data_IF_835708615972
#
_entry.id   IF_835708615972
#
_cell.length_a   1.000
_cell.length_b   1.000
_cell.length_c   1.000
_cell.angle_alpha   90.00
_cell.angle_beta   90.00
_cell.angle_gamma   90.00
#
_symmetry.space_group_name_H-M   'P 1'
#
loop_
_entity.id
_entity.type
_entity.pdbx_description
1 polymer ?
#
# COMPACT_ATOMS: atom_id res chain seq x y z
N UNK A 1 5.92 4.46 24.51
CA UNK A 1 4.63 3.63 24.29
C UNK A 1 3.34 3.38 24.96
N UNK A 2 2.37 4.17 25.29
CA UNK A 2 1.23 3.65 25.93
C UNK A 2 -0.09 3.45 25.49
N UNK A 3 0.26 2.15 25.09
CA UNK A 3 -0.93 1.48 23.77
C UNK A 3 -2.28 1.12 24.95
N UNK A 4 -2.90 1.77 25.93
CA UNK A 4 -4.43 1.47 26.51
C UNK A 4 -5.64 1.76 25.81
N UNK A 5 -5.93 2.44 25.07
CA UNK A 5 -6.76 3.28 24.66
C UNK A 5 -7.51 2.77 23.16
N UNK A 6 -6.10 2.03 22.52
CA UNK A 6 -6.42 1.88 20.63
C UNK A 6 -7.42 1.24 20.13
N UNK A 7 -7.90 0.24 20.87
CA UNK A 7 -9.18 -1.26 20.35
C UNK A 7 -10.18 -1.13 20.03
N UNK A 8 -11.47 -0.09 20.93
CA UNK A 8 -12.45 -0.38 21.31
C UNK A 8 -13.05 0.27 20.21
N UNK A 9 -12.81 1.40 19.31
CA UNK A 9 -13.84 1.88 18.71
C UNK A 9 -13.59 1.96 17.27
N UNK A 10 -12.76 0.70 16.57
CA UNK A 10 -12.66 0.83 15.23
C UNK A 10 -13.24 -0.23 14.57
N UNK A 11 -14.43 -1.24 14.88
CA UNK A 11 -15.59 -1.93 14.59
C UNK A 11 -16.50 -1.24 13.73
N UNK A 12 -16.87 -0.22 14.37
CA UNK A 12 -18.00 0.54 13.91
C UNK A 12 -17.98 1.15 12.04
N UNK A 13 -16.61 1.50 12.32
CA UNK A 13 -16.37 2.61 10.81
C UNK A 13 -16.11 1.18 9.99
N UNK A 14 -15.56 0.34 10.21
CA UNK A 14 -14.70 -0.84 8.75
C UNK A 14 -16.35 -1.44 9.03
N UNK A 15 -17.48 -2.05 9.58
CA UNK A 15 -18.84 -2.47 8.92
C UNK A 15 -19.49 -1.65 7.94
N UNK A 16 -19.15 -0.53 8.64
CA UNK A 16 -19.96 0.54 7.15
C UNK A 16 -19.38 0.28 6.06
N UNK A 17 -17.78 0.25 5.94
CA UNK A 17 -17.31 -0.02 4.56
C UNK A 17 -16.64 -1.08 4.08
N UNK A 18 -17.49 -1.99 4.54
CA UNK A 18 -17.94 -3.46 4.10
C UNK A 18 -19.05 -3.72 2.99
N UNK A 19 -20.22 -2.71 3.98
CA UNK A 19 -21.48 -2.46 3.52
C UNK A 19 -20.88 -1.53 2.16
N UNK A 20 -20.73 -0.44 2.25
CA UNK A 20 -19.92 0.54 0.99
C UNK A 20 -19.20 -0.53 -0.45
N UNK A 21 -18.31 -0.96 0.31
CA UNK A 21 -17.63 -2.17 -0.56
C UNK A 21 -18.73 -3.13 -1.44
N UNK A 22 -19.43 -3.57 -0.40
CA UNK A 22 -20.49 -4.94 -1.29
C UNK A 22 -21.63 -4.12 -1.85
N UNK A 23 -22.17 -2.89 -1.28
CA UNK A 23 -23.13 -2.20 -2.11
C UNK A 23 -22.74 -1.45 -3.34
N UNK A 24 -22.09 -0.78 -3.10
CA UNK A 24 -21.09 -0.33 -4.46
C UNK A 24 -20.49 -1.06 -5.62
N UNK A 25 -20.40 -2.27 -5.44
CA UNK A 25 -20.01 -3.22 -6.52
C UNK A 25 -21.01 -3.54 -7.34
N UNK A 26 -22.16 -4.06 -6.96
CA UNK A 26 -23.33 -4.18 -7.70
C UNK A 26 -23.95 -2.38 -8.44
N UNK A 27 -24.21 -1.57 -7.75
CA UNK A 27 -24.41 -0.82 -8.47
C UNK A 27 -23.61 -0.13 -9.75
N UNK A 28 -22.42 -0.48 -9.46
CA UNK A 28 -21.52 -0.16 -10.61
C UNK A 28 -21.65 -1.32 -12.18
N UNK A 29 -22.22 -2.39 -11.28
CA UNK A 29 -21.97 -3.41 -12.78
C UNK A 29 -23.59 -2.78 -13.42
N UNK A 30 -24.76 -2.52 -12.55
CA UNK A 30 -26.14 -2.28 -13.15
C UNK A 30 -25.71 -1.08 -14.08
N UNK A 31 -25.28 -0.07 -13.97
CA UNK A 31 -24.36 1.05 -14.49
C UNK A 31 -24.38 1.13 -15.73
N UNK A 32 -23.23 0.57 -15.66
CA UNK A 32 -22.26 -0.07 -16.99
C UNK A 32 -23.27 -1.16 -17.73
N UNK A 33 -24.35 -2.10 -17.49
CA UNK A 33 -25.07 -2.67 -18.36
C UNK A 33 -26.32 -1.70 -19.16
N UNK A 34 -26.27 -0.88 -18.17
CA UNK A 34 -27.75 0.00 -18.84
C UNK A 34 -26.98 1.31 -19.78
N UNK A 35 -26.19 1.62 -19.56
CA UNK A 35 -25.14 2.26 -20.63
C UNK A 35 -24.83 1.85 -21.82
N UNK A 36 -24.15 0.41 -21.95
CA UNK A 36 -23.92 0.10 -22.71
C UNK A 36 -25.23 -0.50 -24.04
N UNK A 37 -26.63 -0.54 -23.51
CA UNK A 37 -27.76 -0.50 -24.28
C UNK A 37 -28.53 0.52 -25.14
N UNK A 38 -28.13 1.41 -24.11
CA UNK A 38 -28.42 3.27 -24.68
C UNK A 38 -27.31 3.59 -26.05
N UNK A 39 -26.52 3.55 -26.12
CA UNK A 39 -25.05 3.48 -27.35
C UNK A 39 -25.30 3.25 -28.38
N UNK A 40 -26.45 1.86 -28.32
CA UNK A 40 -26.73 1.69 -29.63
C UNK A 40 -27.62 2.23 -30.72
N UNK A 41 -28.16 3.03 -30.36
CA UNK A 41 -29.79 3.72 -30.59
C UNK A 41 -29.20 5.22 -31.58
N UNK A 42 -28.12 5.10 -31.33
CA UNK A 42 -27.62 7.00 -31.98
C UNK A 42 -26.76 6.69 -33.07
N UNK A 43 -25.82 5.82 -33.73
CA UNK A 43 -25.02 5.88 -34.37
C UNK A 43 -25.64 5.34 -35.94
N UNK A 44 -26.66 6.32 -36.50
CA UNK A 44 -27.24 6.21 -37.30
C UNK A 44 -27.57 7.62 -38.24
N UNK A 45 -26.76 8.58 -38.46
CA UNK A 45 -25.99 9.72 -39.45
C UNK A 45 -24.92 10.39 -39.63
N UNK A 46 -24.34 10.29 -40.69
CA UNK A 46 -23.56 11.37 -40.88
C UNK A 46 -21.69 11.22 -41.19
N UNK A 47 -21.51 10.02 -42.02
CA UNK A 47 -20.17 10.44 -42.14
C UNK A 47 -19.96 10.75 -43.62
N UNK A 48 -19.64 12.14 -43.74
CA UNK A 48 -19.17 12.51 -44.94
C UNK A 48 -17.96 12.97 -45.00
N UNK A 49 -16.44 12.65 -45.34
CA UNK A 49 -15.64 13.04 -46.19
C UNK A 49 -14.78 14.27 -45.68
N UNK A 50 -13.76 14.38 -45.52
CA UNK A 50 -12.83 14.79 -45.54
C UNK A 50 -11.53 14.06 -45.75
N UNK A 51 -11.09 13.48 -46.85
CA UNK A 51 -9.44 13.50 -47.01
C UNK A 51 -8.62 14.38 -46.34
N UNK A 52 -7.47 14.36 -45.73
CA UNK A 52 -6.14 14.97 -46.40
C UNK A 52 -4.99 14.82 -45.61
N UNK A 53 -4.28 13.96 -46.61
CA UNK A 53 -2.49 14.80 -46.77
C UNK A 53 -1.67 14.09 -46.06
N UNK A 54 -1.49 12.55 -45.48
CA UNK A 54 0.18 12.24 -45.77
C UNK A 54 1.20 13.44 -45.85
N UNK A 55 1.99 13.78 -44.69
CA UNK A 55 3.14 14.55 -45.06
C UNK A 55 4.22 13.68 -44.25
N UNK A 56 4.99 12.39 -45.01
CA UNK A 56 6.24 12.29 -45.30
C UNK A 56 7.27 12.95 -44.78
N UNK A 57 8.04 13.25 -43.58
CA UNK A 57 9.44 13.72 -43.55
C UNK A 57 10.45 13.00 -43.58
N UNK A 58 11.15 12.66 -44.74
CA UNK A 58 12.65 12.14 -45.10
C UNK A 58 13.63 13.11 -44.13
N UNK A 59 14.14 12.50 -43.26
CA UNK A 59 15.38 12.93 -43.21
C UNK A 59 16.79 12.04 -43.70
N UNK A 60 17.79 13.19 -43.91
CA UNK A 60 19.06 12.00 -44.65
C UNK A 60 20.12 11.72 -43.58
N UNK A 61 20.60 10.97 -43.91
CA UNK A 61 21.79 10.06 -42.93
C UNK A 61 23.14 11.11 -42.92
N UNK A 62 23.91 10.59 -42.14
CA UNK A 62 24.74 10.65 -41.98
C UNK A 62 25.39 9.85 -40.97
N UNK A 63 26.07 9.14 -41.28
CA UNK A 63 28.18 9.23 -42.05
C UNK A 63 28.69 9.10 -41.57
N UNK A 64 29.45 8.52 -40.77
CA UNK A 64 30.59 8.62 -40.30
C UNK A 64 31.30 6.82 -39.96
N UNK A 65 31.95 5.82 -40.64
CA UNK A 65 32.43 4.40 -40.15
C UNK A 65 33.57 5.25 -39.55
N UNK A 66 33.98 4.32 -38.43
CA UNK A 66 35.13 4.36 -37.58
C UNK A 66 35.63 2.86 -37.31
N UNK A 67 36.53 2.80 -38.21
CA UNK A 67 37.51 1.51 -38.11
C UNK A 67 38.69 1.51 -37.52
N UNK A 68 38.92 0.24 -36.33
CA UNK A 68 40.21 -0.14 -35.59
C UNK A 68 40.44 0.36 -34.33
N UNK A 69 41.31 -0.31 -34.13
CA UNK A 69 42.04 -1.76 -33.92
C UNK A 69 42.46 -2.51 -32.83
N UNK A 70 42.27 -3.79 -32.92
CA UNK A 70 42.69 -4.88 -31.57
C UNK A 70 43.42 -4.45 -30.38
N UNK A 71 43.23 -5.47 -29.68
CA UNK A 71 44.27 -5.72 -28.63
C UNK A 71 44.75 -5.32 -27.67
N UNK A 72 44.08 -5.31 -26.09
CA UNK A 72 45.46 -5.48 -25.43
C UNK A 72 45.20 -6.64 -24.31
N UNK A 73 45.62 -8.08 -24.00
CA UNK A 73 45.50 -8.82 -23.21
C UNK A 73 46.30 -8.40 -21.84
N UNK A 74 45.86 -7.60 -20.77
CA UNK A 74 46.18 -6.82 -19.70
C UNK A 74 45.79 -8.40 -18.68
N UNK A 75 46.50 -9.63 -18.58
CA UNK A 75 46.39 -10.05 -17.10
C UNK A 75 46.91 -9.57 -16.26
N UNK A 76 46.39 -9.23 -15.12
CA UNK A 76 46.40 -8.19 -14.11
C UNK A 76 46.06 -8.79 -13.06
N UNK A 77 47.17 -10.08 -12.50
CA UNK A 77 46.65 -10.62 -11.04
C UNK A 77 46.16 -9.31 -9.76
N UNK A 78 44.80 -9.21 -9.71
CA UNK A 78 44.83 -8.61 -8.01
C UNK A 78 44.65 -9.77 -7.22
N UNK A 79 45.79 -9.54 -6.47
CA UNK A 79 46.13 -10.37 -5.13
C UNK A 79 45.13 -9.25 -4.33
N UNK A 80 44.19 -10.14 -3.63
CA UNK A 80 43.42 -9.65 -2.76
C UNK A 80 44.46 -8.70 -1.55
N UNK A 81 44.01 -8.02 -0.63
CA UNK A 81 44.18 -7.00 0.45
C UNK A 81 43.17 -7.80 1.21
N UNK A 82 43.46 -8.32 2.42
CA UNK A 82 42.90 -8.73 3.97
C UNK A 82 42.24 -7.12 4.32
N UNK A 83 40.89 -7.30 3.77
CA UNK A 83 40.31 -6.17 4.50
C UNK A 83 39.36 -7.03 5.35
N UNK A 84 39.79 -7.40 6.77
CA UNK A 84 39.41 -7.99 8.13
C UNK A 84 40.02 -7.23 9.00
N UNK A 85 39.88 -5.81 9.39
CA UNK A 85 40.18 -5.00 10.77
C UNK A 85 39.77 -3.72 10.77
N UNK A 86 38.36 -3.16 11.00
CA UNK A 86 38.42 -1.73 11.02
C UNK A 86 36.94 -1.70 11.74
N UNK A 87 36.57 -2.68 12.57
CA UNK A 87 35.19 -2.41 13.26
C UNK A 87 35.25 -2.06 14.88
N UNK A 88 36.94 -1.70 15.17
CA UNK A 88 37.24 -1.64 16.60
C UNK A 88 37.39 -0.57 16.88
N UNK A 89 36.47 1.14 15.66
CA UNK A 89 37.25 2.20 16.27
C UNK A 89 36.67 3.39 16.25
N UNK A 90 35.18 2.72 16.66
CA UNK A 90 33.85 3.86 17.55
C UNK A 90 33.36 3.54 17.94
N UNK A 91 33.90 2.82 19.06
CA UNK A 91 33.71 2.81 20.85
C UNK A 91 34.01 3.57 21.65
N UNK A 92 35.36 4.55 21.11
CA UNK A 92 35.80 5.05 22.02
C UNK A 92 36.05 6.55 21.99
N UNK A 93 34.60 7.04 22.47
CA UNK A 93 34.15 8.41 22.69
C UNK A 93 32.77 8.84 23.38
N UNK A 94 33.29 7.67 24.64
CA UNK A 94 31.87 8.20 25.93
C UNK A 94 32.50 9.29 26.42
N UNK A 95 31.93 10.49 26.00
CA UNK A 95 32.41 12.05 26.03
C UNK A 95 30.80 12.12 27.21
N UNK A 96 31.67 12.43 28.30
CA UNK A 96 31.30 12.69 29.69
C UNK A 96 30.28 13.98 29.69
N UNK A 97 28.62 13.07 29.75
CA UNK A 97 27.65 14.28 29.68
C UNK A 97 27.48 14.34 30.44
N UNK A 98 27.83 16.02 31.08
CA UNK A 98 27.25 16.40 32.64
C UNK A 98 25.86 16.62 32.69
N UNK A 99 25.61 15.99 33.69
CA UNK A 99 24.19 16.38 34.13
C UNK A 99 23.51 17.10 34.33
N UNK A 100 22.50 17.54 33.17
CA UNK A 100 21.90 18.76 32.72
C UNK A 100 20.89 18.40 34.13
N UNK A 101 20.84 19.25 35.29
CA UNK A 101 20.21 19.44 36.30
C UNK A 101 19.08 19.94 35.75
N UNK A 102 17.64 19.23 35.71
CA UNK A 102 16.07 19.38 35.55
C UNK A 102 15.76 20.14 36.77
N UNK A 103 15.16 21.96 36.14
CA UNK A 103 14.54 22.36 37.71
C UNK A 103 13.31 21.57 38.00
N UNK A 104 13.02 21.30 39.76
CA UNK A 104 12.35 20.64 39.42
C UNK A 104 11.05 21.56 40.21
N UNK A 105 9.96 22.22 39.21
CA UNK A 105 9.70 23.27 38.82
C UNK A 105 7.63 22.68 38.88
N UNK A 106 7.28 22.49 40.49
CA UNK A 106 6.28 22.85 40.32
C UNK A 106 4.68 21.82 40.00
N UNK A 107 4.86 20.92 40.67
CA UNK A 107 3.55 20.27 40.69
C UNK A 107 1.92 21.23 41.46
N UNK A 108 1.60 21.87 40.36
CA UNK A 108 0.86 22.43 40.44
C UNK A 108 -0.72 21.48 40.20
N UNK A 109 -1.42 21.48 41.41
CA UNK A 109 -2.29 20.89 41.75
C UNK A 109 -3.27 21.31 40.21
N UNK A 110 -3.89 20.24 39.80
CA UNK A 110 -5.20 20.60 38.64
C UNK A 110 -6.01 18.57 39.43
N UNK A 111 -6.86 18.87 40.41
CA UNK A 111 -8.34 18.70 40.57
C UNK A 111 -9.03 18.93 38.98
N UNK A 112 -9.77 18.48 38.60
CA UNK A 112 -11.48 18.22 37.78
C UNK A 112 -10.96 17.41 37.30
N UNK A 113 -11.76 16.18 37.87
CA UNK A 113 -12.03 15.12 37.80
C UNK A 113 -13.58 15.23 37.45
N UNK A 114 -13.57 15.89 35.70
CA UNK A 114 -15.20 16.04 35.09
C UNK A 114 -15.42 14.81 34.84
N UNK A 115 -16.30 13.96 35.45
CA UNK A 115 -16.87 12.79 35.05
C UNK A 115 -17.78 12.57 34.14
N UNK A 116 -16.86 12.27 32.90
CA UNK A 116 -17.46 11.68 31.71
C UNK A 116 -17.80 10.19 31.61
N UNK A 117 -19.31 10.37 32.02
CA UNK A 117 -20.49 9.43 32.16
C UNK A 117 -21.50 9.61 31.10
N UNK A 118 -20.78 9.67 29.76
CA UNK A 118 -22.05 9.71 28.74
C UNK A 118 -21.58 9.65 27.32
N UNK A 119 -20.28 9.57 26.73
CA UNK A 119 -19.88 8.50 25.66
C UNK A 119 -19.64 7.70 25.09
N UNK A 120 -20.97 6.56 25.80
CA UNK A 120 -21.03 5.59 25.16
C UNK A 120 -22.57 4.70 24.60
N UNK A 121 -23.22 5.85 24.63
CA UNK A 121 -24.91 5.92 23.78
C UNK A 121 -24.75 6.26 22.42
N UNK A 122 -24.00 6.97 21.81
CA UNK A 122 -24.01 6.82 20.28
C UNK A 122 -23.54 5.77 19.09
N UNK A 123 -23.78 4.33 19.61
CA UNK A 123 -23.85 3.73 18.99
C UNK A 123 -24.89 4.03 17.79
N UNK A 124 -24.51 4.39 16.33
CA UNK A 124 -25.75 4.82 15.65
C UNK A 124 -26.88 3.99 15.03
N UNK A 125 -27.79 4.59 15.29
CA UNK A 125 -29.05 3.41 14.51
C UNK A 125 -28.65 2.77 13.55
N UNK A 126 -27.97 3.07 12.09
CA UNK A 126 -27.46 2.64 11.03
C UNK A 126 -26.56 1.24 11.26
N UNK A 127 -25.72 1.57 12.46
CA UNK A 127 -25.20 -0.32 12.64
C UNK A 127 -26.24 -1.48 12.98
N UNK A 128 -27.29 -0.96 13.46
CA UNK A 128 -28.72 -1.79 13.89
C UNK A 128 -29.03 -2.35 12.30
N UNK A 129 -29.40 -1.27 12.05
CA UNK A 129 -30.01 -1.59 9.80
C UNK A 129 -29.05 -1.93 9.17
N UNK A 130 -27.46 -2.47 9.34
CA UNK A 130 -26.61 -3.07 8.89
C UNK A 130 -26.12 -4.59 9.29
N UNK A 131 -26.30 -4.83 10.35
CA UNK A 131 -25.92 -5.96 11.16
C UNK A 131 -27.35 -6.74 11.19
N UNK A 132 -28.58 -6.11 10.57
CA UNK A 132 -29.73 -6.46 10.41
C UNK A 132 -30.05 -7.00 9.09
N UNK A 133 -29.30 -7.11 8.14
CA UNK A 133 -29.67 -8.00 7.18
C UNK A 133 -29.61 -9.52 7.45
N UNK A 134 -31.17 -10.38 7.27
CA UNK A 134 -30.95 -11.78 7.48
C UNK A 134 -29.53 -12.32 7.14
N UNK A 135 -28.80 -12.90 7.67
CA UNK A 135 -27.64 -13.67 7.58
C UNK A 135 -28.28 -14.94 5.73
N UNK A 136 -27.86 -14.54 4.71
CA UNK A 136 -28.08 -14.67 3.62
C UNK A 136 -27.98 -16.38 3.65
N UNK A 137 -29.44 -17.14 3.81
CA UNK A 137 -29.34 -18.59 3.69
C UNK A 137 -29.26 -19.48 2.31
N UNK A 138 -27.84 -19.22 2.58
CA UNK A 138 -27.09 -20.05 1.01
C UNK A 138 -27.28 -21.10 1.39
N UNK A 139 -27.77 -21.95 0.57
CA UNK A 139 -28.81 -23.30 0.22
C UNK A 139 -27.40 -24.58 -0.16
N UNK A 140 -26.35 -23.98 -0.62
CA UNK A 140 -25.01 -24.98 -0.63
C UNK A 140 -23.80 -24.16 -0.95
N UNK A 141 -22.58 -24.66 -0.17
CA UNK A 141 -21.37 -24.46 -0.32
C UNK A 141 -20.87 -23.60 -1.65
N UNK A 142 -21.48 -24.48 -2.78
CA UNK A 142 -20.90 -24.44 -3.88
C UNK A 142 -21.75 -22.88 -4.36
N UNK A 143 -22.61 -22.45 -4.03
CA UNK A 143 -23.20 -21.29 -4.70
C UNK A 143 -22.19 -20.14 -3.61
N UNK A 144 -21.68 -20.33 -2.60
CA UNK A 144 -21.01 -19.53 -1.57
C UNK A 144 -19.14 -18.98 -2.79
N UNK A 145 -19.23 -20.30 -2.79
CA UNK A 145 -17.50 -20.43 -3.40
C UNK A 145 -18.21 -19.71 -4.47
N UNK A 146 -19.03 -20.44 -5.88
CA UNK A 146 -19.07 -19.35 -7.11
C UNK A 146 -19.03 -17.74 -7.01
N UNK A 147 -20.12 -17.17 -5.68
CA UNK A 147 -19.89 -15.79 -5.85
C UNK A 147 -18.49 -15.41 -5.34
N UNK A 148 -18.09 -16.06 -4.36
CA UNK A 148 -16.35 -15.21 -4.24
C UNK A 148 -15.12 -15.45 -5.10
N UNK A 149 -15.31 -16.49 -6.23
CA UNK A 149 -15.09 -16.72 -7.04
C UNK A 149 -15.58 -15.08 -8.37
N UNK A 150 -16.58 -15.54 -8.88
CA UNK A 150 -17.12 -14.32 -9.32
C UNK A 150 -16.33 -12.56 -9.17
N UNK A 151 -16.67 -12.60 -7.54
CA UNK A 151 -16.43 -11.43 -7.14
C UNK A 151 -15.04 -11.13 -7.17
N UNK A 152 -13.83 -12.27 -6.47
CA UNK A 152 -12.29 -12.17 -7.02
C UNK A 152 -11.92 -12.02 -8.87
N UNK A 153 -12.45 -12.44 -9.64
CA UNK A 153 -12.23 -12.62 -10.82
C UNK A 153 -12.25 -10.82 -11.26
N UNK A 154 -13.74 -10.12 -10.94
CA UNK A 154 -14.32 -8.56 -11.15
C UNK A 154 -13.26 -7.87 -10.65
N UNK A 155 -12.91 -7.77 -9.62
CA UNK A 155 -12.36 -6.90 -8.53
C UNK A 155 -10.73 -7.70 -9.02
N UNK A 156 -9.98 -8.54 -9.75
CA UNK A 156 -8.87 -8.83 -10.52
C UNK A 156 -8.48 -7.75 -11.45
N UNK A 157 -9.56 -7.84 -12.45
CA UNK A 157 -9.96 -7.61 -13.55
C UNK A 157 -10.12 -6.27 -13.80
N UNK A 158 -10.80 -5.65 -12.81
CA UNK A 158 -10.91 -4.00 -12.10
C UNK A 158 -9.03 -3.43 -12.45
N UNK A 159 -8.71 -4.16 -10.81
CA UNK A 159 -7.24 -3.73 -10.81
C UNK A 159 -5.95 -3.84 -11.36
N UNK A 160 -6.43 -4.99 -12.44
CA UNK A 160 -5.57 -4.70 -13.49
C UNK A 160 -5.69 -3.71 -14.89
N UNK A 161 -7.03 -3.18 -15.16
CA UNK A 161 -7.57 -2.09 -15.95
C UNK A 161 -7.03 -0.70 -15.41
N UNK A 162 -7.25 -0.62 -14.10
CA UNK A 162 -7.00 0.63 -13.53
C UNK A 162 -4.83 0.84 -13.02
N UNK A 163 -4.70 -0.35 -13.20
CA UNK A 163 -2.74 -0.04 -13.02
C UNK A 163 -2.06 0.43 -13.75
N UNK A 164 -2.49 0.36 -14.82
CA UNK A 164 -1.61 1.59 -16.45
C UNK A 164 -1.93 3.06 -15.94
N UNK A 165 -3.52 3.31 -15.36
CA UNK A 165 -3.18 4.62 -15.32
C UNK A 165 -2.69 5.10 -13.44
N UNK A 166 -2.76 4.75 -13.06
CA UNK A 166 -2.36 4.90 -11.48
C UNK A 166 -0.41 4.76 -11.62
N UNK A 167 0.33 3.96 -12.29
CA UNK A 167 1.47 3.89 -12.51
C UNK A 167 2.13 5.35 -13.48
N UNK A 168 1.07 5.65 -14.19
CA UNK A 168 1.37 6.88 -14.75
C UNK A 168 1.48 8.28 -14.51
N UNK A 169 1.81 8.00 -13.21
CA UNK A 169 1.35 9.07 -12.31
C UNK A 169 3.17 9.68 -11.84
N UNK A 170 3.57 11.26 -12.66
CA UNK A 170 5.03 11.33 -12.24
C UNK A 170 5.30 11.56 -10.27
N UNK A 171 5.72 10.63 -9.88
CA UNK A 171 6.47 11.43 -8.51
C UNK A 171 6.35 12.53 -8.78
N UNK A 172 6.53 13.13 -8.34
CA UNK A 172 6.88 14.49 -8.44
C UNK A 172 7.87 15.02 -7.32
N UNK A 173 9.23 15.80 -7.49
CA UNK A 173 10.11 16.22 -6.70
C UNK A 173 9.18 16.62 -5.52
N UNK A 174 9.01 16.03 -4.51
CA UNK A 174 8.44 16.88 -3.55
C UNK A 174 9.72 17.76 -2.84
N UNK A 175 9.62 18.78 -1.92
CA UNK A 175 10.52 19.64 -1.47
C UNK A 175 11.38 18.94 -0.21
N UNK A 176 12.74 19.09 0.29
CA UNK A 176 13.96 18.47 0.75
C UNK A 176 13.53 18.48 2.51
N UNK A 177 12.27 19.00 2.79
CA UNK A 177 11.42 18.67 4.30
C UNK A 177 10.58 17.43 4.60
N UNK A 178 10.78 16.57 3.74
CA UNK A 178 10.31 15.47 3.35
C UNK A 178 10.86 14.63 4.30
N UNK A 179 9.69 13.85 5.18
CA UNK A 179 9.88 12.92 6.67
C UNK A 179 10.97 12.05 5.95
N UNK A 180 11.33 11.42 7.32
CA UNK A 180 11.86 10.31 6.95
C UNK A 180 11.78 8.96 6.88
N UNK A 181 12.06 8.06 5.97
CA UNK A 181 11.21 6.88 6.55
C UNK A 181 10.72 6.11 7.51
N UNK A 182 11.08 6.28 8.65
CA UNK A 182 11.46 5.56 9.95
C UNK A 182 10.42 6.65 10.52
N UNK A 183 10.30 8.00 10.41
CA UNK A 183 9.09 8.47 10.76
C UNK A 183 7.21 8.48 10.14
N UNK A 184 7.65 7.84 9.10
CA UNK A 184 6.49 7.61 8.33
C UNK A 184 5.78 5.91 9.05
N UNK A 185 6.97 4.88 9.25
CA UNK A 185 6.32 3.83 9.72
C UNK A 185 6.41 3.76 10.95
N UNK A 186 6.46 4.74 11.84
CA UNK A 186 6.09 5.16 13.69
C UNK A 186 5.36 5.73 12.99
N UNK A 187 4.30 6.89 12.42
CA UNK A 187 3.42 7.40 12.29
C UNK A 187 1.76 6.10 12.55
N UNK A 188 0.63 7.27 13.45
CA UNK A 188 -0.35 6.95 13.20
C UNK A 188 -0.54 6.09 12.16
N UNK A 189 -1.70 5.09 11.89
CA UNK A 189 -1.87 4.50 10.55
C UNK A 189 -3.50 5.29 10.63
N UNK A 190 -3.74 5.83 11.65
CA UNK A 190 -5.11 6.91 11.06
C UNK A 190 -4.57 8.21 10.23
N UNK A 191 -3.59 8.53 9.99
CA UNK A 191 -3.03 9.05 9.16
C UNK A 191 -3.57 9.53 7.36
N UNK A 192 -4.38 10.47 7.59
CA UNK A 192 -5.07 10.62 6.38
C UNK A 192 -5.14 11.31 5.33
N UNK A 193 -3.46 12.36 5.40
CA UNK A 193 -3.00 13.17 4.58
C UNK A 193 -3.32 13.02 3.18
N UNK A 194 -2.36 12.33 2.74
CA UNK A 194 -2.61 11.70 1.55
C UNK A 194 -3.48 10.88 0.81
N UNK A 195 -4.71 11.54 0.60
CA UNK A 195 -5.95 10.58 0.67
C UNK A 195 -5.92 10.44 -1.19
N UNK A 196 -4.95 10.64 -1.66
CA UNK A 196 -4.75 9.97 -3.09
C UNK A 196 -4.11 8.47 -2.58
N UNK A 197 -3.12 8.36 -1.80
CA UNK A 197 -3.07 6.91 -1.29
C UNK A 197 -3.44 6.32 -0.41
N UNK A 198 -4.57 6.80 0.23
CA UNK A 198 -5.88 6.46 1.08
C UNK A 198 -6.80 5.84 0.44
N UNK A 199 -7.33 6.48 -0.52
CA UNK A 199 -8.17 6.24 -1.54
C UNK A 199 -7.63 4.90 -2.52
N UNK A 200 -6.21 4.77 -3.15
CA UNK A 200 -5.95 3.69 -3.65
C UNK A 200 -5.68 2.58 -2.28
N UNK A 201 -5.15 2.65 -1.26
CA UNK A 201 -5.06 1.30 -0.51
C UNK A 201 -6.69 0.92 -0.13
N UNK A 202 -7.79 1.75 -0.47
CA UNK A 202 -9.08 1.40 0.63
C UNK A 202 -9.85 1.13 -0.97
N UNK A 203 -9.68 1.15 -2.18
CA UNK A 203 -10.53 1.07 -3.20
C UNK A 203 -9.71 0.11 -4.28
N UNK A 204 -8.08 0.18 -4.12
CA UNK A 204 -7.38 -0.47 -5.71
C UNK A 204 -6.37 -1.37 -4.37
N UNK A 205 -6.57 -1.61 -3.59
CA UNK A 205 -5.80 -2.48 -2.62
C UNK A 205 -4.38 -3.33 -2.69
N UNK A 206 -4.69 -4.17 -3.70
CA UNK A 206 -4.12 -5.12 -4.62
C UNK A 206 -2.78 -4.45 -5.49
N UNK A 207 -4.07 -3.38 -6.31
CA UNK A 207 -2.28 -2.59 -6.99
C UNK A 207 -2.14 -1.52 -6.16
N UNK A 208 -2.24 -0.84 -4.94
CA UNK A 208 -1.41 0.12 -4.15
C UNK A 208 -0.41 -0.74 -3.32
N UNK A 209 -0.41 -1.97 -2.81
CA UNK A 209 0.30 -2.08 -2.56
C UNK A 209 1.21 -3.26 -3.30
N UNK A 210 0.87 -3.94 -4.77
CA UNK A 210 1.81 -4.15 -5.84
C UNK A 210 2.70 -3.15 -5.75
N UNK A 211 2.06 -1.99 -6.14
CA UNK A 211 2.95 -0.82 -6.49
C UNK A 211 3.89 0.00 -5.60
N UNK A 212 3.59 -0.16 -3.87
CA UNK A 212 4.23 0.33 -3.04
C UNK A 212 5.75 -0.85 -2.84
N UNK A 213 5.45 -2.45 -3.25
CA UNK A 213 6.66 -3.47 -3.43
C UNK A 213 7.46 -3.36 -4.44
N UNK A 214 6.92 -3.05 -6.00
CA UNK A 214 7.81 -2.55 -7.38
C UNK A 214 8.90 -1.24 -6.60
N UNK A 215 8.09 -0.16 -5.98
CA UNK A 215 8.86 0.83 -5.41
C UNK A 215 9.90 0.89 -4.44
N UNK A 216 10.00 -0.46 -3.80
CA UNK A 216 10.80 -1.05 -2.77
C UNK A 216 11.81 -1.54 -3.27
N UNK A 217 11.98 -1.60 -4.84
CA UNK A 217 12.80 -2.52 -5.53
C UNK A 217 12.87 -4.47 -5.24
N UNK A 218 12.02 -4.80 -4.65
CA UNK A 218 11.63 -5.75 -4.05
C UNK A 218 11.45 -7.14 -5.16
N UNK A 219 10.26 -6.58 -6.22
CA UNK A 219 9.85 -7.38 -7.17
C UNK A 219 8.75 -6.69 -8.44
N UNK A 220 9.39 -7.08 -9.57
CA UNK A 220 8.09 -6.72 -10.50
C UNK A 220 6.67 -5.99 -9.87
N UNK A 221 5.90 -5.24 -10.80
CA UNK A 221 5.03 -4.65 -10.53
C UNK A 221 3.69 -6.19 -10.84
N UNK A 222 3.46 -6.58 -12.14
CA UNK A 222 2.94 -7.58 -12.35
C UNK A 222 3.46 -9.01 -11.85
N UNK A 223 4.23 -9.51 -11.17
CA UNK A 223 4.44 -10.82 -10.28
C UNK A 223 3.66 -10.51 -8.79
N UNK A 224 3.93 -9.15 -8.24
CA UNK A 224 3.65 -8.29 -6.89
C UNK A 224 1.84 -8.46 -7.24
N UNK A 225 1.48 -7.63 -8.26
CA UNK A 225 -0.03 -7.64 -8.27
C UNK A 225 -1.04 -9.68 -8.32
N UNK A 226 -0.06 -10.17 -9.23
CA UNK A 226 -0.40 -11.68 -9.33
C UNK A 226 -0.58 -12.04 -8.44
N UNK A 227 0.12 -11.92 -7.19
CA UNK A 227 1.35 -13.00 -5.88
C UNK A 227 -0.24 -12.53 -4.76
N UNK A 228 -0.82 -11.24 -4.74
CA UNK A 228 -1.28 -10.70 -4.08
C UNK A 228 -2.71 -11.09 -4.30
N UNK A 229 -3.20 -11.45 -5.49
CA UNK A 229 -4.61 -11.71 -5.97
C UNK A 229 -4.43 -13.17 -6.33
N UNK A 230 -3.85 -14.13 -6.15
CA UNK A 230 -3.50 -15.23 -5.49
C UNK A 230 -3.75 -15.61 -4.09
N UNK A 231 -3.44 -14.73 -3.57
CA UNK A 231 -3.37 -14.81 -2.13
C UNK A 231 -4.79 -14.45 -1.77
N UNK A 232 -5.89 -13.64 -2.48
CA UNK A 232 -7.19 -12.92 -2.23
C UNK A 232 -7.39 -14.49 -2.41
N UNK A 233 -7.57 -15.04 -3.41
CA UNK A 233 -8.31 -16.40 -4.01
C UNK A 233 -7.79 -17.30 -3.06
N UNK A 234 -6.58 -17.63 -2.61
CA UNK A 234 -6.51 -18.45 -1.44
C UNK A 234 -7.38 -18.23 0.11
N UNK A 235 -7.62 -17.04 0.11
CA UNK A 235 -8.49 -16.70 1.17
C UNK A 235 -9.86 -17.22 0.89
N UNK A 236 -10.30 -17.32 -0.64
CA UNK A 236 -11.47 -17.64 -0.23
C UNK A 236 -12.26 -19.21 0.22
N UNK A 237 -10.93 -19.95 -0.20
CA UNK A 237 -11.03 -21.42 0.58
C UNK A 237 -11.08 -21.47 1.88
N UNK A 238 -10.73 -20.68 2.90
CA UNK A 238 -10.72 -20.13 4.18
C UNK A 238 -12.04 -20.23 4.72
N UNK A 239 -13.21 -20.26 4.27
CA UNK A 239 -14.61 -19.76 4.58
C UNK A 239 -14.62 -18.36 5.55
N UNK A 240 -13.53 -17.46 5.43
CA UNK A 240 -13.79 -15.76 5.72
C UNK A 240 -13.68 -15.86 7.29
N UNK A 241 -12.59 -16.57 7.87
CA UNK A 241 -12.95 -15.98 9.32
C UNK A 241 -11.94 -14.52 9.95
N UNK A 242 -11.12 -14.61 8.65
CA UNK A 242 -10.92 -13.31 8.67
C UNK A 242 -10.83 -12.49 7.27
N UNK A 243 -10.88 -11.09 7.65
CA UNK A 243 -11.28 -9.73 6.61
C UNK A 243 -9.97 -10.40 5.45
N UNK A 244 -8.87 -10.53 6.09
CA UNK A 244 -7.69 -11.02 5.19
C UNK A 244 -7.59 -12.42 5.66
N UNK A 245 -7.33 -13.38 4.94
CA UNK A 245 -6.79 -14.35 5.17
C UNK A 245 -5.67 -15.14 5.68
N UNK A 246 -4.97 -15.85 6.33
CA UNK A 246 -4.01 -16.10 6.73
C UNK A 246 -2.92 -15.98 5.65
N UNK A 247 -3.09 -16.60 4.51
CA UNK A 247 -2.25 -16.39 3.32
C UNK A 247 -1.68 -14.85 2.94
N UNK A 248 -3.01 -13.67 2.97
CA UNK A 248 -2.54 -12.47 2.78
C UNK A 248 -2.21 -11.53 3.79
N UNK A 249 -2.38 -12.25 5.07
CA UNK A 249 -1.75 -11.55 6.33
C UNK A 249 -0.40 -12.32 6.41
N UNK A 250 0.03 -13.31 6.27
CA UNK A 250 1.43 -13.79 5.96
C UNK A 250 2.76 -13.15 4.93
N UNK A 251 2.07 -12.87 3.65
CA UNK A 251 2.15 -12.08 2.48
C UNK A 251 2.71 -11.10 2.85
N UNK A 252 1.83 -9.78 3.37
CA UNK A 252 2.45 -8.56 4.06
C UNK A 252 2.85 -8.43 5.13
N UNK A 253 3.01 -9.04 5.61
CA UNK A 253 4.28 -9.41 6.84
C UNK A 253 5.55 -9.32 6.78
N UNK A 254 5.56 -10.15 5.74
CA UNK A 254 7.11 -10.96 5.27
C UNK A 254 7.76 -9.71 3.86
N UNK A 255 6.88 -9.01 3.49
CA UNK A 255 7.08 -8.10 2.74
C UNK A 255 7.14 -6.86 3.46
N UNK A 256 7.27 -6.73 4.40
CA UNK A 256 6.97 -5.25 5.04
C UNK A 256 8.30 -5.79 5.43
N UNK A 257 9.00 -6.82 6.43
CA UNK A 257 10.02 -7.26 6.97
C UNK A 257 11.01 -6.41 6.08
N UNK A 258 11.29 -7.45 4.84
CA UNK A 258 11.82 -7.20 3.50
C UNK A 258 11.93 -5.31 3.20
N UNK A 259 10.85 -4.38 3.10
CA UNK A 259 10.80 -3.39 3.70
C UNK A 259 11.46 -2.47 4.42
N UNK A 260 11.28 -2.94 5.92
CA UNK A 260 12.28 -2.16 6.35
C UNK A 260 13.32 -2.81 6.76
N UNK A 261 14.07 -3.84 6.01
CA UNK A 261 15.51 -4.10 5.72
C UNK A 261 16.05 -3.45 4.62
N UNK A 262 15.16 -3.03 3.65
CA UNK A 262 16.14 -2.37 2.76
C UNK A 262 15.98 -0.83 2.81
N UNK A 263 15.12 -0.11 3.63
CA UNK A 263 15.11 0.98 4.46
C UNK A 263 16.34 1.18 5.26
N UNK A 264 17.38 0.42 5.79
CA UNK A 264 17.89 0.06 7.47
C UNK A 264 17.39 0.58 8.61
N UNK A 265 16.00 0.56 8.69
CA UNK A 265 15.32 0.22 9.82
C UNK A 265 15.47 -0.90 10.66
N UNK A 266 15.46 -0.59 11.86
CA UNK A 266 15.81 -1.78 12.70
C UNK A 266 15.33 -2.99 12.31
N UNK A 267 15.80 -4.43 12.71
CA UNK A 267 15.25 -5.34 12.76
C UNK A 267 13.42 -5.67 13.41
N UNK A 268 12.79 -6.60 12.89
CA UNK A 268 11.44 -6.54 13.49
C UNK A 268 11.66 -7.16 14.40
N UNK A 269 10.93 -6.54 16.26
CA UNK A 269 11.13 -7.47 17.22
C UNK A 269 9.97 -7.76 17.12
N UNK A 270 9.76 -9.21 17.77
CA UNK A 270 8.96 -9.88 18.57
C UNK A 270 7.35 -8.96 18.71
N UNK A 271 7.85 -7.89 19.37
CA UNK A 271 6.26 -7.16 19.58
C UNK A 271 6.11 -6.16 18.32
N UNK A 272 7.12 -5.80 17.79
CA UNK A 272 6.90 -5.19 16.45
C UNK A 272 5.73 -5.99 15.24
N UNK A 273 6.17 -7.43 15.38
CA UNK A 273 5.51 -8.49 14.51
C UNK A 273 3.76 -8.59 15.01
N UNK A 274 4.16 -8.86 16.34
CA UNK A 274 2.87 -8.68 16.52
C UNK A 274 1.57 -7.83 16.68
N UNK A 275 2.32 -6.36 17.04
CA UNK A 275 1.65 -5.06 16.61
C UNK A 275 1.38 -5.18 15.19
N UNK A 276 1.91 -5.27 14.45
CA UNK A 276 2.02 -5.08 12.69
C UNK A 276 0.90 -6.65 12.26
N UNK A 277 0.82 -7.63 13.29
CA UNK A 277 -0.21 -8.22 12.99
C UNK A 277 -1.88 -7.98 13.38
N UNK A 278 -1.61 -7.40 14.29
CA UNK A 278 -3.48 -7.10 15.10
C UNK A 278 -3.45 -5.73 13.82
N UNK A 279 -2.47 -4.81 13.45
CA UNK A 279 -2.64 -3.73 12.36
C UNK A 279 -3.20 -4.27 11.27
N UNK A 280 -2.60 -5.05 10.27
CA UNK A 280 -3.09 -5.96 9.48
C UNK A 280 -4.59 -6.25 9.22
N UNK A 281 -4.73 -7.09 10.65
CA UNK A 281 -6.29 -7.86 11.15
C UNK A 281 -6.96 -7.06 11.57
N UNK A 282 -6.71 -5.42 11.95
CA UNK A 282 -8.01 -4.78 12.05
C UNK A 282 -8.36 -3.79 11.40
N UNK A 283 -7.13 -2.83 10.14
CA UNK A 283 -6.62 -2.07 9.47
C UNK A 283 -6.12 -1.95 8.21
N UNK A 284 -5.89 -2.93 7.34
CA UNK A 284 -5.10 -3.29 6.26
C UNK A 284 -5.15 -2.62 5.62
N UNK A 285 -6.22 -1.88 5.16
CA UNK A 285 -6.14 -0.79 3.83
C UNK A 285 -5.17 0.76 4.40
N UNK A 286 -5.45 1.57 5.83
CA UNK A 286 -4.23 2.06 6.30
C UNK A 286 -3.14 1.34 6.68
N UNK A 287 -3.07 0.22 7.25
CA UNK A 287 -1.67 0.01 7.03
C UNK A 287 -0.87 -0.46 6.04
N UNK A 288 -1.69 -0.68 4.58
CA UNK A 288 -1.15 -0.22 3.35
C UNK A 288 -0.72 1.12 2.80
N UNK A 289 -1.51 1.48 3.33
CA UNK A 289 -1.23 3.18 3.15
C UNK A 289 0.10 4.24 3.72
N UNK A 290 0.03 3.34 5.13
CA UNK A 290 1.31 3.61 5.89
C UNK A 290 2.69 2.97 5.12
N UNK A 291 2.72 1.82 4.40
CA UNK A 291 3.64 0.91 3.56
C UNK A 291 3.76 2.06 2.65
N UNK A 292 2.97 2.77 1.78
CA UNK A 292 3.08 3.49 0.54
C UNK A 292 3.81 4.68 0.95
N UNK A 293 3.56 5.49 2.26
CA UNK A 293 4.24 6.74 2.42
C UNK A 293 5.77 6.53 2.92
N UNK A 294 5.77 5.55 3.88
CA UNK A 294 7.14 4.96 4.23
C UNK A 294 7.93 4.84 2.75
N UNK A 295 7.75 3.72 2.01
CA UNK A 295 8.45 4.17 0.23
C UNK A 295 8.80 4.71 -0.29
N UNK A 296 7.49 6.06 -0.34
CA UNK A 296 7.53 7.11 -0.88
C UNK A 296 8.60 8.43 -0.56
N UNK A 297 8.42 8.21 1.01
CA UNK A 297 9.40 8.95 1.67
C UNK A 297 11.16 8.71 1.32
N UNK A 298 11.22 7.32 0.93
CA UNK A 298 12.20 7.19 1.07
C UNK A 298 12.99 7.04 -0.43
N UNK A 299 11.94 7.03 -1.65
CA UNK A 299 12.44 7.17 -2.96
C UNK A 299 12.70 8.88 -3.17
N UNK A 300 12.02 9.69 -2.83
CA UNK A 300 12.34 10.91 -2.40
C UNK A 300 13.52 11.78 -1.69
N UNK A 301 14.25 10.63 -0.69
CA UNK A 301 14.94 11.04 -0.31
C UNK A 301 16.58 10.30 -1.16
N UNK A 302 16.37 10.22 -2.30
CA UNK A 302 17.30 9.46 -3.74
C UNK A 302 18.06 8.45 -2.75
N UNK A 303 17.60 7.75 -1.87
CA UNK A 303 17.57 6.38 -1.60
C UNK A 303 16.91 5.88 -2.32
N UNK A 304 17.65 5.59 -3.74
CA UNK A 304 17.31 4.72 -4.89
C UNK A 304 17.15 3.27 -4.21
N UNK A 305 16.77 2.55 -4.13
CA UNK A 305 16.74 1.36 -3.21
C UNK A 305 17.00 0.09 -4.77
N UNK A 306 18.13 0.45 -4.99
CA UNK A 306 18.58 -0.57 -6.08
C UNK A 306 19.52 -1.57 -5.06
#
# INVERSE_FOLDING_TARGET
WTSGHLCSSMPSVMNAFLVLQFLLAPAAISGAVLRGNLASHDLGQGLTRTQRTTRLNRMPGNGTAGKGPADEHVRGDLALPHLVQDTERLNATSGERTAEHWPADDVGEQRTIVAGKSILSSSSPWMLLLMGSPPMSYKSPSQLLRFWLISWVIWTALGALIAPFMRSGNIGKEPSWARTPADEFERDIRDFRDRKICLLAWFCTHVQWADTVFQAGLIGFWPAFALFSLCGLANTFHYGYFFWGIPTIALQLWFRYRIRRRLGLADASCAMVSYDFCCICTAPCSYIAQEARGVKAAYKMGKQMQ
#
